data_IF_937153428892
#
_entry.id   IF_937153428892
#
_cell.length_a   1.000
_cell.length_b   1.000
_cell.length_c   1.000
_cell.angle_alpha   90.00
_cell.angle_beta   90.00
_cell.angle_gamma   90.00
#
_symmetry.space_group_name_H-M   'P 1'
#
loop_
_entity.id
_entity.type
_entity.pdbx_description
1 polymer ?
#
# COMPACT_ATOMS: atom_id res chain seq x y z
N UNK A 1 -3.61 40.21 -52.20
CA UNK A 1 -4.67 40.08 -51.05
C UNK A 1 -3.90 39.30 -50.43
N UNK A 2 -3.39 39.74 -48.98
CA UNK A 2 -2.85 39.65 -48.02
C UNK A 2 -3.84 38.97 -46.76
N UNK A 3 -3.55 38.24 -46.06
CA UNK A 3 -4.86 37.93 -44.68
C UNK A 3 -3.03 37.88 -43.53
N UNK A 4 -3.77 38.51 -42.56
CA UNK A 4 -2.41 38.59 -41.06
C UNK A 4 -2.26 37.36 -40.45
N UNK A 5 -1.24 36.76 -39.93
CA UNK A 5 -0.58 36.38 -39.14
C UNK A 5 -0.95 36.98 -37.50
N UNK A 6 -1.88 36.46 -36.41
CA UNK A 6 -2.07 37.12 -35.52
C UNK A 6 -0.87 36.56 -34.44
N UNK A 7 -0.19 37.39 -34.15
CA UNK A 7 1.20 36.87 -32.75
C UNK A 7 0.07 37.53 -32.02
N UNK A 8 -0.04 35.96 -30.79
CA UNK A 8 -0.50 36.24 -29.23
C UNK A 8 1.19 36.58 -28.44
N UNK A 9 1.18 38.02 -27.86
CA UNK A 9 2.17 38.42 -26.89
C UNK A 9 1.86 38.09 -25.64
N UNK A 10 2.19 37.05 -24.79
CA UNK A 10 1.98 36.69 -23.13
C UNK A 10 2.84 38.17 -22.42
N UNK A 11 1.66 38.61 -21.84
CA UNK A 11 2.24 39.76 -21.07
C UNK A 11 2.77 39.04 -19.86
N UNK A 12 4.28 39.11 -19.16
CA UNK A 12 4.68 39.13 -17.69
C UNK A 12 3.92 40.10 -16.79
N UNK A 13 2.88 39.66 -15.99
CA UNK A 13 3.29 40.32 -14.41
C UNK A 13 3.81 40.12 -13.50
N UNK A 14 5.09 40.62 -13.17
CA UNK A 14 5.87 40.73 -11.86
C UNK A 14 5.03 41.50 -10.80
N UNK A 15 4.94 40.85 -9.85
CA UNK A 15 4.58 41.50 -8.59
C UNK A 15 5.60 40.71 -7.43
N UNK A 16 6.39 41.43 -6.59
CA UNK A 16 7.15 41.83 -5.47
C UNK A 16 6.91 41.23 -4.57
N UNK A 17 7.69 40.26 -4.20
CA UNK A 17 8.05 40.09 -2.26
C UNK A 17 8.21 41.34 -1.39
N UNK A 18 7.24 40.96 -0.31
CA UNK A 18 6.95 41.59 0.77
C UNK A 18 7.63 41.31 1.68
N UNK A 19 9.40 41.54 2.25
CA UNK A 19 9.90 40.81 3.12
C UNK A 19 9.29 41.80 4.70
N UNK A 20 8.86 41.27 5.67
CA UNK A 20 8.59 41.88 7.08
C UNK A 20 9.84 41.06 7.82
N UNK A 21 10.17 42.35 8.43
CA UNK A 21 11.37 42.13 9.53
C UNK A 21 10.43 42.14 10.76
N UNK A 22 11.23 41.12 11.75
CA UNK A 22 11.00 42.10 13.17
C UNK A 22 11.68 41.31 14.23
N UNK A 23 12.74 42.32 14.72
CA UNK A 23 13.62 41.52 15.70
C UNK A 23 12.84 41.25 17.42
N UNK A 24 14.27 40.12 17.73
CA UNK A 24 14.20 39.71 19.13
C UNK A 24 13.70 40.71 20.61
N UNK A 25 13.57 39.88 21.57
CA UNK A 25 13.48 40.20 22.81
C UNK A 25 13.98 39.00 23.50
N UNK A 26 15.43 39.10 24.40
CA UNK A 26 15.73 38.34 25.22
C UNK A 26 15.35 38.57 26.70
N UNK A 27 15.00 37.72 27.78
CA UNK A 27 15.66 37.72 28.52
C UNK A 27 14.82 36.75 29.92
N UNK A 28 15.55 35.69 30.61
CA UNK A 28 15.09 35.41 32.04
C UNK A 28 16.19 34.35 32.34
N UNK A 29 17.36 34.65 32.96
CA UNK A 29 18.06 33.80 33.56
C UNK A 29 17.30 33.24 35.15
N UNK A 30 17.96 31.88 35.22
CA UNK A 30 17.42 31.67 36.91
C UNK A 30 18.40 30.67 37.02
N UNK A 31 19.25 30.18 38.12
CA UNK A 31 20.21 29.71 38.61
C UNK A 31 20.82 29.18 39.77
N UNK A 32 20.83 27.92 40.29
CA UNK A 32 21.46 27.77 41.07
C UNK A 32 21.00 27.58 42.72
N UNK A 33 20.61 25.90 43.14
CA UNK A 33 21.76 25.58 44.31
C UNK A 33 21.22 23.91 44.87
N UNK A 34 22.11 23.11 45.04
CA UNK A 34 23.29 22.89 45.74
C UNK A 34 22.82 22.33 47.37
N UNK A 35 23.11 21.02 47.86
CA UNK A 35 23.04 20.71 49.42
C UNK A 35 23.05 19.05 49.35
N UNK A 36 24.50 18.97 49.86
CA UNK A 36 24.49 17.54 49.91
C UNK A 36 24.62 16.72 51.31
N UNK A 37 24.16 15.60 51.75
CA UNK A 37 25.08 15.42 52.88
C UNK A 37 25.17 13.25 53.07
N UNK A 38 26.24 13.02 53.37
CA UNK A 38 26.32 11.75 54.28
C UNK A 38 25.82 10.62 54.02
N UNK A 39 26.82 9.70 54.11
CA UNK A 39 27.34 8.21 54.75
C UNK A 39 27.64 8.14 55.77
N UNK A 40 27.38 7.33 56.53
CA UNK A 40 28.70 5.94 56.60
C UNK A 40 27.99 4.83 56.91
N UNK A 41 29.21 4.06 56.66
CA UNK A 41 29.29 2.39 56.40
C UNK A 41 29.30 1.41 57.78
N UNK A 42 29.03 0.06 57.69
CA UNK A 42 29.70 -1.01 58.41
C UNK A 42 29.67 -2.45 57.58
N UNK A 43 30.45 -3.11 56.98
CA UNK A 43 30.69 -4.28 56.85
C UNK A 43 30.78 -5.08 58.14
N UNK A 44 30.67 -6.65 57.97
CA UNK A 44 31.62 -7.48 57.38
C UNK A 44 31.09 -8.71 56.70
N UNK A 45 31.65 -9.98 56.36
CA UNK A 45 31.52 -10.89 55.43
C UNK A 45 31.79 -12.22 56.67
N UNK A 46 31.58 -13.74 56.62
CA UNK A 46 32.82 -14.08 56.59
C UNK A 46 32.80 -15.04 55.08
N UNK A 47 33.94 -15.47 54.09
CA UNK A 47 34.95 -16.48 53.61
C UNK A 47 33.84 -18.00 53.22
N UNK A 48 34.62 -18.62 52.15
CA UNK A 48 35.24 -18.68 51.72
C UNK A 48 35.56 -19.97 49.99
N UNK A 49 36.24 -19.75 49.48
CA UNK A 49 37.51 -20.90 48.83
C UNK A 49 37.31 -20.72 46.86
N UNK A 50 38.82 -20.48 47.23
CA UNK A 50 39.13 -21.04 45.63
C UNK A 50 39.30 -21.61 45.62
N UNK A 51 39.05 -22.36 43.97
CA UNK A 51 39.72 -23.31 42.83
C UNK A 51 39.73 -22.76 41.77
N UNK A 52 41.30 -22.86 41.23
CA UNK A 52 42.08 -22.49 40.08
C UNK A 52 41.44 -23.70 39.02
N UNK A 53 41.50 -22.96 37.48
CA UNK A 53 41.51 -23.96 36.59
C UNK A 53 40.76 -23.11 35.24
N UNK A 54 41.55 -22.70 34.59
CA UNK A 54 42.04 -23.29 33.26
C UNK A 54 40.76 -21.86 31.91
N UNK A 55 41.67 -21.05 31.37
CA UNK A 55 40.73 -20.38 30.49
C UNK A 55 40.40 -21.03 28.97
N UNK A 56 38.77 -20.49 28.51
CA UNK A 56 39.28 -21.13 27.03
C UNK A 56 38.10 -19.46 27.08
N UNK A 57 38.24 -19.25 25.60
CA UNK A 57 37.85 -18.04 25.18
C UNK A 57 36.17 -18.11 25.23
N UNK A 58 35.21 -17.72 25.60
CA UNK A 58 33.77 -17.37 25.85
C UNK A 58 33.52 -16.30 25.04
N UNK A 59 32.94 -16.49 23.58
CA UNK A 59 32.92 -15.51 22.71
C UNK A 59 31.54 -14.90 23.53
N UNK A 60 31.37 -13.75 23.70
CA UNK A 60 30.69 -12.75 23.82
C UNK A 60 29.54 -12.64 22.89
N UNK A 61 28.27 -13.02 23.43
CA UNK A 61 27.20 -12.70 22.49
C UNK A 61 27.04 -11.20 21.93
N UNK A 62 26.75 -11.24 20.76
CA UNK A 62 26.90 -9.87 20.06
C UNK A 62 25.50 -9.09 20.63
N UNK A 63 25.66 -8.33 21.90
CA UNK A 63 25.07 -7.56 21.95
C UNK A 63 24.78 -6.05 21.66
N UNK A 64 25.55 -5.59 20.05
CA UNK A 64 24.78 -5.05 19.20
C UNK A 64 23.79 -4.76 17.91
N UNK A 65 22.92 -6.30 18.58
CA UNK A 65 22.20 -6.06 17.55
C UNK A 65 20.57 -6.43 18.61
N UNK A 66 20.70 -5.95 19.32
CA UNK A 66 19.85 -5.96 20.47
C UNK A 66 19.26 -4.18 21.33
N UNK A 67 20.35 -3.61 20.78
CA UNK A 67 20.32 -2.00 21.18
C UNK A 67 18.99 -1.30 20.22
N UNK A 68 19.15 -1.96 18.75
CA UNK A 68 19.45 -1.00 17.72
C UNK A 68 17.25 -1.55 17.38
N UNK A 69 16.99 -3.08 17.82
CA UNK A 69 15.86 -3.35 18.10
C UNK A 69 14.61 -2.39 18.81
N UNK A 70 15.42 -1.92 20.11
CA UNK A 70 14.65 -1.38 21.38
C UNK A 70 14.09 0.07 20.92
N UNK A 71 14.80 0.62 20.33
CA UNK A 71 14.46 2.45 19.86
C UNK A 71 13.47 1.87 18.55
N UNK A 72 12.49 1.00 17.61
CA UNK A 72 11.94 0.94 16.79
C UNK A 72 10.60 1.04 17.00
N UNK A 73 9.87 1.94 16.11
CA UNK A 73 9.02 2.14 16.66
C UNK A 73 7.60 1.26 16.73
N UNK A 74 7.89 0.24 16.18
CA UNK A 74 7.34 -1.14 16.27
C UNK A 74 8.00 -2.67 16.44
N UNK A 75 9.20 -2.84 17.92
CA UNK A 75 9.63 -3.55 17.95
C UNK A 75 8.64 -5.11 17.84
N UNK A 76 7.75 -4.97 17.57
CA UNK A 76 7.19 -6.70 17.07
C UNK A 76 7.33 -6.70 15.79
N UNK A 77 7.44 -6.08 15.01
CA UNK A 77 8.10 -5.94 13.63
C UNK A 77 9.05 -5.88 12.91
N UNK A 78 10.20 -5.29 14.03
CA UNK A 78 11.88 -5.32 13.71
C UNK A 78 12.42 -6.41 13.24
N UNK A 79 13.14 -6.31 12.48
CA UNK A 79 14.38 -7.46 11.45
C UNK A 79 15.42 -6.43 11.98
N UNK A 80 16.30 -7.61 11.59
CA UNK A 80 18.04 -6.92 11.72
C UNK A 80 17.98 -5.71 10.52
N UNK A 81 18.57 -4.61 11.18
CA UNK A 81 18.79 -3.50 10.49
C UNK A 81 20.23 -3.70 9.50
N UNK A 82 20.07 -2.86 8.14
CA UNK A 82 20.98 -3.51 7.19
C UNK A 82 21.94 -1.75 7.84
N UNK A 83 23.39 -2.62 7.49
CA UNK A 83 24.46 -2.01 7.53
C UNK A 83 24.53 -0.82 6.37
N UNK A 84 25.77 0.10 6.17
CA UNK A 84 26.15 1.06 5.19
C UNK A 84 26.03 0.26 3.59
N UNK A 85 25.57 0.16 2.69
CA UNK A 85 25.64 0.20 1.52
C UNK A 85 27.12 0.14 0.24
N UNK A 86 27.19 -1.13 0.29
CA UNK A 86 28.76 -1.32 0.02
C UNK A 86 28.60 -2.18 -1.73
N UNK A 87 27.83 -2.97 -1.66
CA UNK A 87 27.61 -3.77 -2.87
C UNK A 87 26.72 -2.56 -4.23
N UNK A 88 26.87 -3.39 -5.13
CA UNK A 88 26.40 -2.40 -6.33
C UNK A 88 24.95 -2.39 -6.48
N UNK A 89 24.42 -1.38 -7.41
CA UNK A 89 22.76 -1.12 -7.03
C UNK A 89 22.24 -2.24 -8.42
N UNK A 90 21.15 -2.50 -8.93
CA UNK A 90 20.75 -4.08 -9.27
C UNK A 90 19.26 -2.96 -10.63
N UNK A 91 19.28 -3.45 -11.49
CA UNK A 91 18.29 -3.41 -12.08
C UNK A 91 16.66 -4.10 -11.65
N UNK A 92 16.04 -3.46 -11.36
CA UNK A 92 14.34 -3.79 -11.05
C UNK A 92 14.06 -4.17 -12.81
N UNK A 93 14.19 -5.54 -13.38
CA UNK A 93 13.97 -5.59 -14.93
C UNK A 93 12.72 -6.58 -15.17
N UNK A 94 12.50 -7.56 -14.37
CA UNK A 94 11.35 -8.32 -14.45
C UNK A 94 10.75 -8.73 -13.09
N UNK A 95 9.66 -8.60 -12.93
CA UNK A 95 8.42 -9.15 -11.82
C UNK A 95 7.79 -10.57 -12.32
N UNK A 96 7.93 -11.54 -11.46
CA UNK A 96 7.19 -12.93 -11.19
C UNK A 96 6.17 -12.66 -10.24
N UNK A 97 5.26 -12.72 -10.45
CA UNK A 97 4.42 -12.68 -9.31
C UNK A 97 3.09 -13.59 -9.75
N UNK A 98 2.99 -14.57 -8.33
CA UNK A 98 1.53 -15.58 -7.75
C UNK A 98 0.89 -15.31 -7.16
N UNK A 99 -0.47 -15.28 -7.11
CA UNK A 99 -1.62 -15.65 -6.16
C UNK A 99 -0.97 -16.34 -4.91
N UNK A 100 -0.39 -17.54 -5.26
CA UNK A 100 0.23 -18.67 -3.94
C UNK A 100 1.70 -18.18 -3.99
N UNK A 101 2.55 -18.79 -2.88
CA UNK A 101 4.08 -18.82 -2.33
C UNK A 101 4.59 -19.55 -3.88
N UNK A 102 6.04 -19.13 -4.19
CA UNK A 102 6.73 -19.81 -4.89
C UNK A 102 7.47 -21.00 -4.44
N UNK A 103 7.62 -21.96 -5.24
CA UNK A 103 8.28 -23.38 -4.36
C UNK A 103 9.74 -23.07 -4.49
N UNK A 104 10.38 -23.72 -3.83
CA UNK A 104 11.94 -23.41 -3.41
C UNK A 104 12.71 -24.00 -4.78
N UNK A 105 12.10 -24.50 -5.56
CA UNK A 105 12.42 -25.44 -6.49
C UNK A 105 12.31 -24.05 -7.84
N UNK A 106 11.06 -23.57 -8.15
CA UNK A 106 10.93 -22.91 -9.38
C UNK A 106 11.73 -21.59 -8.93
N UNK A 107 12.46 -21.10 -7.32
CA UNK A 107 13.12 -20.12 -7.25
C UNK A 107 14.37 -20.48 -7.63
N UNK A 108 14.55 -21.65 -7.52
CA UNK A 108 16.26 -22.15 -8.27
C UNK A 108 16.57 -22.49 -9.24
N UNK A 109 15.31 -22.88 -10.12
CA UNK A 109 15.58 -22.69 -11.58
C UNK A 109 15.58 -21.48 -11.60
N UNK A 110 14.66 -20.61 -11.20
CA UNK A 110 14.70 -18.80 -12.06
C UNK A 110 16.13 -18.78 -11.63
N UNK A 111 17.12 -18.96 -10.48
CA UNK A 111 18.49 -18.21 -10.06
C UNK A 111 19.40 -18.94 -11.04
N UNK A 112 19.14 -20.14 -11.29
CA UNK A 112 20.40 -20.52 -12.28
C UNK A 112 19.69 -20.44 -13.55
N UNK A 113 18.86 -20.03 -14.57
CA UNK A 113 18.64 -19.76 -15.43
C UNK A 113 20.04 -18.28 -16.44
N UNK A 114 20.18 -18.93 -17.25
CA UNK A 114 21.18 -17.78 -18.18
C UNK A 114 20.51 -17.21 -18.90
N UNK A 115 21.48 -16.16 -18.29
CA UNK A 115 20.41 -14.35 -18.09
C UNK A 115 20.08 -13.80 -16.98
N UNK A 116 19.28 -14.63 -15.98
CA UNK A 116 18.94 -13.97 -14.60
C UNK A 116 20.53 -13.07 -14.10
N UNK A 117 20.60 -12.14 -13.57
CA UNK A 117 21.90 -11.86 -12.58
C UNK A 117 21.51 -12.14 -11.37
N UNK A 118 20.74 -11.65 -10.88
CA UNK A 118 20.15 -11.84 -9.55
C UNK A 118 18.32 -11.84 -9.41
N UNK A 119 17.79 -12.90 -8.48
CA UNK A 119 16.40 -12.81 -8.52
C UNK A 119 16.70 -13.21 -6.75
N UNK A 120 15.63 -12.07 -6.37
CA UNK A 120 14.90 -11.70 -5.13
C UNK A 120 13.72 -12.05 -4.73
N UNK A 121 13.38 -13.24 -3.95
CA UNK A 121 12.06 -13.20 -3.55
C UNK A 121 11.53 -12.16 -2.65
N UNK A 122 10.33 -12.15 -3.01
CA UNK A 122 9.77 -11.08 -1.97
C UNK A 122 8.10 -11.44 -1.83
N UNK A 123 7.39 -10.88 -1.09
CA UNK A 123 6.12 -10.94 -0.95
C UNK A 123 5.39 -9.95 -1.49
N UNK A 124 4.36 -9.52 -2.60
CA UNK A 124 3.75 -8.84 -2.89
C UNK A 124 2.18 -9.01 -2.85
N UNK A 125 1.35 -8.13 -2.41
CA UNK A 125 -0.01 -8.07 -2.17
C UNK A 125 -0.46 -6.40 -2.87
N UNK A 126 -2.04 -6.61 -2.69
CA UNK A 126 -2.74 -5.03 -3.06
C UNK A 126 -3.49 -4.95 -1.56
N UNK A 127 -3.68 -3.74 -1.40
CA UNK A 127 -4.10 -3.49 -0.09
C UNK A 127 -4.73 -2.02 -0.60
N UNK A 128 -6.52 -2.09 -0.46
CA UNK A 128 -7.56 -0.83 -0.76
C UNK A 128 -6.92 -0.31 0.59
N UNK A 129 -7.08 0.98 0.40
CA UNK A 129 -6.83 2.64 1.52
C UNK A 129 -8.08 3.02 0.15
N UNK A 130 -9.24 3.73 0.62
CA UNK A 130 -10.06 4.92 0.11
C UNK A 130 -10.26 3.80 -1.14
N UNK A 131 -10.58 4.67 -2.30
CA UNK A 131 -10.98 4.65 -3.99
C UNK A 131 -9.63 3.63 -4.31
N UNK A 132 -8.54 3.07 -3.92
CA UNK A 132 -7.15 3.29 -4.26
C UNK A 132 -7.10 1.67 -3.79
N UNK A 133 -6.14 0.70 -4.99
CA UNK A 133 -5.09 -0.39 -4.61
C UNK A 133 -4.21 -0.26 -4.86
N UNK A 134 -3.10 -0.26 -3.74
CA UNK A 134 -1.94 0.49 -3.63
C UNK A 134 -0.98 -1.25 -3.64
N UNK A 135 -0.61 -1.04 -4.40
CA UNK A 135 0.55 -2.16 -4.61
C UNK A 135 1.99 -2.07 -3.69
N UNK A 136 1.94 -3.40 -2.25
CA UNK A 136 2.79 -3.48 -1.19
C UNK A 136 3.66 -4.22 -0.98
N UNK A 137 4.68 -4.01 -0.88
CA UNK A 137 5.73 -5.75 -0.92
C UNK A 137 6.39 -5.47 0.46
N UNK A 138 6.54 -6.90 0.89
CA UNK A 138 7.30 -7.08 2.00
C UNK A 138 8.46 -7.96 1.76
N UNK A 139 9.84 -7.27 2.70
CA UNK A 139 10.92 -7.48 1.72
C UNK A 139 12.28 -7.81 2.64
N UNK A 140 13.02 -8.84 2.59
CA UNK A 140 14.60 -8.00 3.18
C UNK A 140 14.94 -6.93 3.23
N UNK A 141 14.70 -6.19 3.34
CA UNK A 141 15.91 -4.48 3.49
C UNK A 141 16.77 -4.33 2.78
N UNK A 142 17.82 -5.32 3.34
CA UNK A 142 19.16 -5.41 3.12
C UNK A 142 19.18 -5.88 1.79
N UNK A 143 18.60 -6.50 1.47
CA UNK A 143 19.18 -7.31 0.08
C UNK A 143 18.22 -6.07 -1.00
N UNK A 144 16.77 -6.59 -1.24
CA UNK A 144 15.76 -5.50 -1.53
C UNK A 144 16.33 -4.13 -2.11
N UNK A 145 16.68 -3.23 -1.17
CA UNK A 145 17.32 -1.94 -1.19
C UNK A 145 18.17 -1.95 -2.40
N UNK A 146 18.79 -2.65 -2.79
CA UNK A 146 19.94 -2.69 -4.09
C UNK A 146 18.97 -2.92 -5.50
N UNK A 147 17.90 -2.79 -5.51
CA UNK A 147 17.02 -2.71 -6.40
C UNK A 147 15.88 -1.45 -6.85
N UNK A 148 15.93 -0.52 -5.60
CA UNK A 148 15.50 0.72 -5.74
C UNK A 148 15.98 1.89 -6.38
N UNK A 149 15.92 3.13 -6.49
CA UNK A 149 16.11 4.24 -6.79
C UNK A 149 17.41 4.48 -6.06
N UNK A 150 18.47 4.91 -6.92
CA UNK A 150 19.58 5.67 -5.62
C UNK A 150 19.60 6.51 -4.85
N UNK A 151 18.43 7.28 -5.40
CA UNK A 151 18.17 7.71 -3.76
C UNK A 151 17.60 6.89 -2.58
N UNK A 152 16.84 5.98 -2.66
CA UNK A 152 16.22 5.24 -1.55
C UNK A 152 17.46 4.19 -1.13
N UNK A 153 18.45 3.96 -2.08
CA UNK A 153 19.11 2.78 -2.00
C UNK A 153 20.17 3.11 -1.06
N UNK A 154 20.48 4.33 -1.47
CA UNK A 154 21.69 4.93 -0.44
C UNK A 154 21.39 5.62 0.92
N UNK A 155 19.96 5.94 1.46
CA UNK A 155 19.12 6.62 2.19
C UNK A 155 19.29 5.33 3.58
N UNK A 156 20.55 5.23 4.04
CA UNK A 156 20.26 4.08 5.49
C UNK A 156 19.31 4.15 6.14
N UNK A 157 18.98 5.48 6.83
CA UNK A 157 17.39 5.96 7.48
C UNK A 157 16.41 4.77 7.15
N UNK A 158 16.03 5.33 5.81
CA UNK A 158 15.11 4.89 5.14
C UNK A 158 14.86 3.34 5.48
N UNK A 159 15.79 2.75 5.31
CA UNK A 159 16.05 1.34 5.12
C UNK A 159 16.15 0.53 6.80
N UNK A 160 16.59 1.51 7.29
CA UNK A 160 16.52 1.10 9.26
C UNK A 160 15.09 1.49 9.85
N UNK A 161 14.85 2.16 9.29
CA UNK A 161 13.43 2.74 9.72
C UNK A 161 12.16 1.24 9.08
N UNK A 162 12.51 0.79 8.24
CA UNK A 162 11.80 -0.38 7.56
C UNK A 162 12.21 -1.38 7.96
N UNK A 163 13.66 -1.42 8.68
CA UNK A 163 13.65 -2.54 9.33
C UNK A 163 13.14 -2.85 10.92
N UNK A 164 13.28 -1.75 11.34
CA UNK A 164 12.48 -1.40 12.77
C UNK A 164 10.92 -1.33 12.37
N UNK A 165 10.50 -1.91 11.40
CA UNK A 165 8.73 -2.20 11.28
C UNK A 165 8.18 -1.10 10.95
N UNK A 166 8.64 -0.20 10.31
CA UNK A 166 8.11 1.08 9.81
C UNK A 166 7.75 0.76 8.41
N UNK A 167 6.87 1.17 7.43
CA UNK A 167 6.68 1.62 6.02
C UNK A 167 7.74 2.91 5.58
N UNK A 168 7.97 2.28 4.50
CA UNK A 168 8.38 3.40 3.25
C UNK A 168 7.03 3.46 1.46
N UNK A 169 6.94 4.56 1.70
CA UNK A 169 5.80 5.17 0.58
C UNK A 169 6.12 6.00 -0.62
N UNK A 170 5.82 5.93 -1.36
CA UNK A 170 6.07 6.26 -2.58
C UNK A 170 6.21 8.03 -2.28
N UNK A 171 6.52 8.93 -3.03
CA UNK A 171 6.81 10.43 -2.23
C UNK A 171 5.37 11.52 -2.86
N UNK A 172 4.72 10.69 -4.16
CA UNK A 172 4.18 11.22 -4.74
C UNK A 172 2.78 10.45 -3.89
N UNK A 173 2.24 10.27 -3.31
CA UNK A 173 1.25 9.36 -2.21
C UNK A 173 0.96 9.80 -1.08
N UNK A 174 2.42 10.81 -0.52
CA UNK A 174 2.23 11.41 0.75
C UNK A 174 1.10 12.49 0.97
N UNK A 175 0.56 13.27 0.05
CA UNK A 175 -1.00 14.28 0.26
C UNK A 175 -2.23 13.26 0.08
N UNK A 176 -2.15 11.88 -0.83
CA UNK A 176 -3.19 11.40 -1.35
C UNK A 176 -3.79 10.24 -0.44
N UNK A 177 -2.73 9.64 0.63
CA UNK A 177 -3.34 8.89 1.92
C UNK A 177 -3.63 9.54 2.93
N UNK A 178 -4.65 8.82 3.41
CA UNK A 178 -4.88 9.38 4.90
C UNK A 178 -4.46 8.80 5.74
N UNK A 179 -2.86 9.42 6.72
CA UNK A 179 -2.25 9.32 8.02
C UNK A 179 -2.80 10.08 8.77
N UNK A 180 -2.99 9.93 10.11
CA UNK A 180 -3.14 10.19 10.91
C UNK A 180 -1.91 11.03 11.81
N UNK A 181 -2.07 12.06 13.04
CA UNK A 181 -1.46 12.77 13.59
C UNK A 181 -0.15 12.57 13.89
N UNK A 182 -0.20 10.71 13.88
CA UNK A 182 1.31 10.47 14.76
C UNK A 182 1.51 9.45 13.27
N UNK A 183 1.10 9.67 12.06
CA UNK A 183 1.85 9.07 11.02
C UNK A 183 1.72 7.99 10.76
N UNK A 184 0.72 7.28 11.16
CA UNK A 184 -0.18 5.84 10.86
C UNK A 184 -0.59 5.85 9.37
N UNK A 185 -0.74 5.11 9.20
CA UNK A 185 -1.69 4.74 7.72
C UNK A 185 -2.34 3.81 7.72
N UNK A 186 -3.80 3.44 8.10
CA UNK A 186 -4.36 2.28 8.13
C UNK A 186 -4.83 1.27 6.68
N UNK A 187 -4.03 0.38 6.79
CA UNK A 187 -3.81 -0.45 5.25
C UNK A 187 -5.25 -1.60 4.93
N UNK A 188 -6.34 -0.70 5.00
CA UNK A 188 -7.56 -1.06 4.88
C UNK A 188 -8.65 -0.12 4.95
N UNK A 189 -9.59 -0.75 4.70
CA UNK A 189 -11.10 0.59 4.37
C UNK A 189 -12.00 0.16 5.66
N UNK A 190 -11.68 -1.16 6.56
CA UNK A 190 -12.53 -1.61 7.69
C UNK A 190 -12.14 -0.89 9.35
N UNK A 191 -12.40 -0.75 9.97
CA UNK A 191 -12.77 -0.62 11.01
C UNK A 191 -10.55 -1.16 12.01
N UNK A 192 -11.07 -2.35 11.76
CA UNK A 192 -10.01 -3.24 11.94
C UNK A 192 -8.46 -3.76 11.33
N UNK A 193 -8.84 -2.94 10.25
CA UNK A 193 -7.53 -2.64 9.05
C UNK A 193 -5.89 -2.29 10.20
N UNK A 194 -4.97 -3.09 10.06
CA UNK A 194 -4.20 -3.00 10.51
C UNK A 194 -3.43 -1.84 10.40
N UNK A 195 -2.84 -0.96 11.16
CA UNK A 195 -2.54 0.31 11.13
C UNK A 195 -0.49 -0.10 11.30
N UNK A 196 0.29 0.43 10.16
CA UNK A 196 1.40 0.68 10.30
C UNK A 196 1.81 2.04 9.75
N UNK A 197 3.07 2.27 10.96
CA UNK A 197 3.50 4.02 10.85
C UNK A 197 4.56 3.94 9.66
N UNK A 198 4.30 5.35 8.79
CA UNK A 198 5.39 5.64 7.98
C UNK A 198 6.43 6.30 8.65
N UNK A 199 7.33 5.37 8.35
CA UNK A 199 8.86 6.01 8.86
C UNK A 199 9.50 7.09 7.35
N UNK A 200 9.29 6.19 5.82
CA UNK A 200 9.66 7.15 5.13
C UNK A 200 9.01 7.44 3.50
N UNK A 201 9.17 8.87 3.20
CA UNK A 201 8.73 8.62 1.86
C UNK A 201 10.45 8.41 0.76
N UNK A 202 10.41 7.44 0.40
CA UNK A 202 11.25 7.26 -0.55
C UNK A 202 11.04 6.80 -2.39
N UNK A 203 11.81 7.03 -3.08
CA UNK A 203 11.44 6.50 -4.42
C UNK A 203 11.83 4.74 -4.49
N UNK A 204 10.14 4.26 -5.27
CA UNK A 204 10.27 2.74 -5.33
C UNK A 204 10.47 2.35 -6.75
N UNK A 205 10.73 1.22 -7.21
CA UNK A 205 11.14 0.14 -8.47
C UNK A 205 9.56 0.95 -8.79
N UNK A 206 8.93 0.41 -10.42
CA UNK A 206 7.95 0.20 -10.85
C UNK A 206 7.22 -1.15 -10.60
N UNK A 207 5.71 -0.30 -10.11
CA UNK A 207 4.94 -1.66 -9.48
C UNK A 207 4.75 -1.67 -8.08
N UNK A 208 5.80 -0.87 -7.18
CA UNK A 208 5.58 -0.75 -6.22
C UNK A 208 5.49 0.56 -5.35
N UNK A 209 3.97 0.55 -4.68
CA UNK A 209 4.16 1.40 -3.86
C UNK A 209 4.36 1.86 -2.69
N UNK A 210 4.59 0.92 -1.75
CA UNK A 210 5.20 0.83 -0.40
C UNK A 210 5.55 -0.82 -0.11
N UNK A 211 6.83 -0.26 0.65
CA UNK A 211 7.56 -1.04 1.40
C UNK A 211 7.53 -1.63 2.95
N UNK A 212 7.52 -2.72 3.18
CA UNK A 212 7.62 -3.17 4.76
C UNK A 212 8.49 -4.11 4.66
N UNK A 213 8.69 -4.29 6.17
CA UNK A 213 9.88 -5.94 6.31
C UNK A 213 9.01 -7.02 6.09
N UNK A 214 10.09 -8.21 6.00
CA UNK A 214 9.28 -9.35 5.40
C UNK A 214 8.37 -9.91 6.66
N UNK A 215 8.65 -9.39 8.11
CA UNK A 215 7.58 -9.81 9.63
C UNK A 215 6.36 -8.76 9.46
N UNK A 216 6.11 -7.99 8.52
CA UNK A 216 4.55 -7.88 8.02
C UNK A 216 3.74 -9.00 7.76
N UNK A 217 4.39 -9.71 6.86
CA UNK A 217 3.95 -10.57 5.47
C UNK A 217 2.73 -11.28 6.43
N UNK A 218 2.60 -12.18 7.68
CA UNK A 218 1.74 -12.24 8.08
C UNK A 218 0.49 -11.56 8.81
N UNK A 219 0.92 -10.84 9.08
CA UNK A 219 0.07 -9.35 9.82
C UNK A 219 -0.75 -8.97 8.46
N UNK A 220 -0.42 -8.52 7.64
CA UNK A 220 -0.94 -7.94 6.57
C UNK A 220 -1.70 -9.47 5.57
N UNK A 221 -1.70 -10.01 5.75
CA UNK A 221 -2.41 -11.42 4.88
C UNK A 221 -1.86 -11.56 4.01
N UNK A 222 -0.63 -11.54 3.63
CA UNK A 222 0.20 -11.60 2.24
C UNK A 222 1.23 -12.84 2.73
N UNK A 223 0.65 -13.76 1.23
CA UNK A 223 1.52 -14.78 0.95
C UNK A 223 2.62 -14.68 0.88
N UNK A 224 4.02 -15.68 1.91
CA UNK A 224 5.30 -15.16 1.82
C UNK A 224 5.90 -15.54 0.50
N UNK A 225 6.73 -15.21 -0.09
CA UNK A 225 7.05 -15.59 -1.05
C UNK A 225 6.92 -15.66 -2.62
N UNK A 226 5.47 -15.38 -2.72
CA UNK A 226 4.79 -15.02 -3.60
C UNK A 226 5.57 -14.36 -5.08
N UNK A 227 6.51 -13.58 -4.81
CA UNK A 227 6.86 -13.03 -6.00
C UNK A 227 8.42 -13.04 -5.83
N UNK A 228 8.80 -12.50 -7.49
CA UNK A 228 10.41 -12.39 -7.52
C UNK A 228 10.97 -11.60 -8.37
N UNK A 229 11.54 -10.44 -7.78
CA UNK A 229 12.08 -9.23 -8.17
C UNK A 229 13.42 -10.03 -8.97
N UNK A 230 13.70 -9.73 -10.49
CA UNK A 230 14.66 -10.22 -11.48
C UNK A 230 15.63 -9.33 -11.65
N UNK A 231 17.03 -9.26 -11.67
CA UNK A 231 17.79 -8.56 -12.46
C UNK A 231 18.38 -9.43 -13.44
N UNK A 232 18.30 -8.56 -14.78
CA UNK A 232 18.99 -9.46 -16.17
C UNK A 232 20.35 -9.44 -16.42
N UNK A 233 20.91 -8.01 -15.92
CA UNK A 233 22.28 -7.41 -15.54
C UNK A 233 22.32 -7.38 -16.96
N UNK A 234 23.03 -8.07 -18.23
CA UNK A 234 23.48 -7.41 -19.52
C UNK A 234 22.55 -7.94 -20.45
N UNK A 235 21.38 -8.87 -20.25
CA UNK A 235 20.76 -9.41 -20.70
C UNK A 235 19.20 -8.75 -20.85
N UNK A 236 18.87 -8.83 -21.83
CA UNK A 236 17.62 -8.08 -22.56
C UNK A 236 16.17 -8.92 -21.61
N UNK A 237 15.30 -8.11 -20.66
CA UNK A 237 14.42 -8.70 -20.19
C UNK A 237 13.48 -9.66 -21.11
N UNK A 238 13.54 -8.89 -22.31
CA UNK A 238 12.41 -9.79 -23.10
C UNK A 238 12.55 -10.75 -23.75
N UNK A 239 14.27 -11.50 -23.69
CA UNK A 239 14.21 -12.33 -24.13
C UNK A 239 14.16 -13.80 -23.32
N UNK A 240 13.59 -13.22 -21.82
CA UNK A 240 13.85 -14.22 -20.94
C UNK A 240 12.49 -14.18 -20.28
N UNK A 241 10.87 -13.98 -21.17
CA UNK A 241 10.06 -13.89 -21.19
C UNK A 241 9.49 -15.33 -20.90
N UNK A 242 9.40 -15.95 -22.26
CA UNK A 242 9.26 -16.96 -22.71
C UNK A 242 10.07 -18.12 -21.73
N UNK A 243 11.32 -18.35 -21.52
CA UNK A 243 12.03 -19.07 -20.52
C UNK A 243 11.45 -18.94 -19.00
N UNK A 244 11.19 -17.87 -18.59
CA UNK A 244 10.83 -18.17 -17.34
C UNK A 244 9.19 -18.49 -17.09
N UNK A 245 8.38 -17.89 -18.32
CA UNK A 245 6.90 -18.83 -18.23
C UNK A 245 6.89 -20.22 -18.21
N UNK A 246 8.11 -20.79 -19.00
CA UNK A 246 7.87 -22.23 -18.73
C UNK A 246 8.40 -22.36 -17.62
N UNK A 247 9.31 -22.23 -16.83
CA UNK A 247 9.44 -22.34 -15.46
C UNK A 247 7.94 -22.13 -14.48
N UNK A 248 8.04 -20.92 -14.44
CA UNK A 248 6.75 -20.40 -13.79
C UNK A 248 5.40 -21.09 -13.55
N UNK A 249 5.49 -21.69 -15.23
CA UNK A 249 3.98 -22.13 -15.34
C UNK A 249 3.21 -21.21 -16.16
N UNK A 250 2.48 -20.95 -17.20
CA UNK A 250 1.21 -20.51 -17.49
C UNK A 250 -0.04 -19.51 -17.13
N UNK A 251 -0.13 -19.72 -15.91
CA UNK A 251 -0.94 -19.05 -15.15
C UNK A 251 -0.34 -17.74 -13.91
N UNK A 252 1.10 -17.82 -14.28
CA UNK A 252 1.96 -16.67 -13.20
C UNK A 252 2.11 -15.61 -14.20
N UNK A 253 2.21 -14.27 -13.65
CA UNK A 253 2.11 -13.31 -14.28
C UNK A 253 3.80 -13.20 -14.08
N UNK A 254 4.30 -13.04 -15.66
CA UNK A 254 5.75 -12.01 -15.65
C UNK A 254 5.88 -10.74 -16.17
N UNK A 255 6.20 -9.81 -15.84
CA UNK A 255 6.01 -8.50 -16.65
C UNK A 255 7.78 -7.72 -16.61
N UNK A 256 7.72 -7.05 -17.16
CA UNK A 256 9.06 -5.93 -17.61
C UNK A 256 8.64 -4.48 -16.62
N UNK A 257 9.88 -4.63 -16.14
CA UNK A 257 9.39 -3.09 -14.90
C UNK A 257 9.87 -2.22 -15.72
N UNK A 258 9.40 -2.14 -16.92
CA UNK A 258 9.64 -0.76 -17.84
C UNK A 258 8.64 0.45 -17.41
N UNK A 259 9.24 1.86 -17.95
CA UNK A 259 8.11 2.98 -17.36
C UNK A 259 6.82 2.75 -17.96
N UNK A 260 6.52 1.73 -19.16
CA UNK A 260 5.53 2.07 -19.31
C UNK A 260 4.76 0.20 -18.91
N UNK A 261 3.59 0.57 -18.30
CA UNK A 261 2.43 -0.72 -18.21
C UNK A 261 2.54 -2.02 -19.85
N UNK A 262 3.03 -2.92 -20.20
CA UNK A 262 2.79 -3.57 -21.16
C UNK A 262 1.17 -3.87 -21.69
N UNK A 263 0.82 -3.33 -22.36
CA UNK A 263 -1.00 -3.02 -22.52
C UNK A 263 -1.04 -4.46 -23.68
N UNK A 264 -1.48 -5.42 -23.06
CA UNK A 264 -2.38 -6.59 -23.91
C UNK A 264 -1.14 -7.84 -22.92
N UNK A 265 -0.82 -7.48 -22.05
CA UNK A 265 -0.26 -8.34 -20.99
C UNK A 265 -0.90 -8.67 -19.87
N UNK A 266 -0.67 -10.34 -19.48
CA UNK A 266 -1.87 -10.72 -18.44
C UNK A 266 -1.24 -9.94 -16.88
N UNK A 267 -1.89 -9.41 -16.18
CA UNK A 267 -1.60 -8.36 -15.19
C UNK A 267 -2.92 -9.63 -13.75
N UNK A 268 -2.00 -9.68 -12.59
CA UNK A 268 -2.79 -10.29 -11.29
C UNK A 268 -3.03 -9.32 -10.46
N UNK A 269 -3.84 -8.91 -10.02
CA UNK A 269 -4.02 -8.39 -8.20
C UNK A 269 -4.98 -9.40 -7.50
N UNK A 270 -3.90 -9.33 -6.38
CA UNK A 270 -4.71 -9.92 -5.07
C UNK A 270 -4.99 -9.07 -4.27
N UNK A 271 -6.07 -8.79 -3.84
CA UNK A 271 -6.22 -8.15 -2.99
C UNK A 271 -6.71 -8.59 -1.37
N UNK A 272 -5.80 -7.95 -0.55
CA UNK A 272 -5.67 -8.39 1.10
C UNK A 272 -6.12 -7.95 1.57
N UNK A 273 -7.00 -8.13 3.09
CA UNK A 273 -7.73 -7.55 3.96
C UNK A 273 -9.11 -7.95 3.95
N UNK A 274 -10.08 -6.78 4.37
CA UNK A 274 -11.64 -7.23 4.99
C UNK A 274 -12.40 -8.13 3.66
N UNK A 275 -12.01 -7.21 2.71
CA UNK A 275 -12.54 -7.99 1.72
C UNK A 275 -12.11 -9.05 0.44
N UNK A 276 -10.62 -9.18 0.85
CA UNK A 276 -9.91 -10.13 0.28
C UNK A 276 -11.10 -11.26 -0.56
N UNK A 277 -11.66 -12.12 0.18
CA UNK A 277 -12.64 -13.11 -0.02
C UNK A 277 -13.44 -12.79 -1.22
N UNK A 278 -14.18 -11.55 -1.07
CA UNK A 278 -15.13 -11.19 -1.96
C UNK A 278 -14.36 -11.00 -3.59
N UNK A 279 -13.20 -10.89 -3.49
CA UNK A 279 -12.47 -10.43 -5.18
C UNK A 279 -11.58 -11.93 -5.07
N UNK A 280 -11.17 -12.84 -4.26
CA UNK A 280 -10.22 -13.59 -4.85
C UNK A 280 -8.84 -13.29 -6.08
N UNK A 281 -8.52 -13.85 -6.72
CA UNK A 281 -7.78 -13.60 -7.70
C UNK A 281 -7.86 -12.85 -8.98
N UNK A 282 -7.83 -11.68 -9.02
CA UNK A 282 -8.76 -10.68 -10.19
C UNK A 282 -7.40 -10.62 -10.61
N UNK A 283 -7.68 -11.50 -11.79
CA UNK A 283 -6.60 -11.28 -13.56
C UNK A 283 -7.95 -10.28 -14.21
N UNK A 284 -6.55 -9.94 -15.00
CA UNK A 284 -6.84 -8.63 -15.65
C UNK A 284 -5.66 -8.47 -17.33
N UNK A 285 -6.53 -7.56 -18.42
CA UNK A 285 -5.14 -7.00 -19.33
C UNK A 285 -5.62 -5.31 -19.10
N UNK A 286 -4.53 -4.96 -20.00
CA UNK A 286 -4.98 -3.87 -19.49
C UNK A 286 -4.79 -3.37 -21.11
N UNK A 287 -6.62 -2.74 -21.63
CA UNK A 287 -6.45 -2.50 -22.69
C UNK A 287 -6.77 -1.59 -23.89
N UNK A 288 -6.12 -0.50 -22.55
CA UNK A 288 -5.99 1.21 -23.27
C UNK A 288 -7.55 2.20 -23.22
N UNK A 289 -6.75 3.43 -23.00
CA UNK A 289 -8.16 4.42 -22.65
C UNK A 289 -8.21 4.47 -20.64
N UNK A 290 -7.76 3.99 -20.14
CA UNK A 290 -7.79 3.89 -18.55
C UNK A 290 -8.90 2.19 -18.29
N UNK A 291 -8.88 1.58 -19.05
CA UNK A 291 -9.70 0.04 -19.07
C UNK A 291 -8.73 -1.08 -18.57
N UNK A 292 -9.75 -1.76 -18.33
CA UNK A 292 -8.87 -3.47 -17.62
C UNK A 292 -9.94 -3.89 -18.80
N UNK A 293 -9.38 -5.41 -19.08
CA UNK A 293 -10.48 -6.37 -19.17
C UNK A 293 -10.20 -7.91 -18.43
N UNK A 294 -10.79 -7.90 -17.44
CA UNK A 294 -11.28 -9.17 -16.59
C UNK A 294 -11.04 -10.35 -17.26
N UNK A 295 -10.15 -11.48 -16.89
CA UNK A 295 -10.35 -12.73 -17.25
C UNK A 295 -11.87 -12.79 -17.31
N UNK A 296 -12.83 -13.41 -18.24
CA UNK A 296 -13.99 -13.83 -18.15
C UNK A 296 -14.27 -14.70 -17.42
N UNK A 297 -13.66 -16.08 -17.08
CA UNK A 297 -14.17 -16.91 -15.94
C UNK A 297 -14.12 -16.13 -14.58
N UNK A 298 -13.52 -15.19 -14.22
CA UNK A 298 -13.64 -14.25 -12.94
C UNK A 298 -14.79 -13.55 -13.34
N UNK A 299 -15.44 -13.13 -14.26
CA UNK A 299 -16.31 -12.71 -14.24
C UNK A 299 -17.45 -13.16 -14.19
N UNK A 300 -17.60 -14.37 -15.00
CA UNK A 300 -18.56 -15.56 -14.46
C UNK A 300 -18.66 -15.61 -12.98
N UNK A 301 -17.76 -16.11 -12.88
CA UNK A 301 -17.80 -16.38 -11.21
C UNK A 301 -18.16 -15.05 -10.11
N UNK A 302 -17.90 -13.93 -10.29
CA UNK A 302 -18.28 -12.89 -9.47
C UNK A 302 -19.10 -12.05 -9.54
N UNK A 303 -19.52 -11.82 -10.66
CA UNK A 303 -20.40 -10.48 -11.48
C UNK A 303 -21.70 -11.00 -11.63
N UNK A 304 -22.77 -10.31 -11.25
CA UNK A 304 -24.15 -10.79 -11.66
C UNK A 304 -24.76 -9.26 -11.64
N UNK A 305 -25.85 -9.50 -12.11
CA UNK A 305 -26.92 -8.43 -12.02
C UNK A 305 -28.14 -8.89 -11.27
N UNK A 306 -28.83 -8.00 -10.33
CA UNK A 306 -29.78 -8.26 -9.53
C UNK A 306 -30.56 -7.26 -9.43
N UNK A 307 -31.70 -7.05 -8.96
CA UNK A 307 -32.73 -5.66 -8.59
C UNK A 307 -32.68 -5.75 -7.49
N UNK A 308 -32.15 -4.81 -7.03
CA UNK A 308 -32.08 -3.99 -5.73
C UNK A 308 -32.93 -2.97 -5.31
N UNK A 309 -33.72 -2.70 -4.28
CA UNK A 309 -34.80 -1.86 -3.41
C UNK A 309 -34.61 -0.65 -3.61
N UNK A 310 -34.75 0.07 -4.11
CA UNK A 310 -35.12 1.66 -4.24
C UNK A 310 -34.45 1.75 -5.67
N UNK A 311 -32.96 1.47 -5.91
CA UNK A 311 -31.87 1.66 -7.14
C UNK A 311 -32.66 1.33 -8.10
N UNK A 312 -33.06 -0.19 -8.44
CA UNK A 312 -33.30 -0.78 -9.24
C UNK A 312 -32.06 -2.26 -9.99
N UNK A 313 -31.68 -2.61 -11.17
CA UNK A 313 -30.91 -3.03 -11.72
C UNK A 313 -29.46 -2.89 -11.78
N UNK A 314 -28.85 -3.39 -10.73
CA UNK A 314 -27.27 -3.35 -10.44
C UNK A 314 -26.35 -4.10 -11.18
N UNK A 315 -25.40 -4.17 -11.74
CA UNK A 315 -24.27 -5.24 -12.12
C UNK A 315 -22.69 -5.30 -11.19
N UNK A 316 -23.36 -5.82 -9.72
CA UNK A 316 -21.98 -6.05 -9.44
C UNK A 316 -21.33 -7.33 -9.06
N UNK A 317 -20.73 -7.18 -7.73
CA UNK A 317 -20.01 -8.58 -7.29
C UNK A 317 -21.23 -8.94 -6.54
N UNK A 318 -21.09 -10.50 -6.48
CA UNK A 318 -21.85 -11.34 -6.23
C UNK A 318 -21.76 -11.05 -4.39
N UNK A 319 -20.89 -10.87 -3.79
CA UNK A 319 -20.70 -10.89 -2.78
C UNK A 319 -21.65 -9.54 -1.84
N UNK A 320 -21.50 -8.79 -2.96
CA UNK A 320 -21.99 -6.92 -2.50
C UNK A 320 -23.21 -7.08 -1.84
N UNK A 321 -24.11 -8.03 -2.76
CA UNK A 321 -25.86 -7.60 -2.48
C UNK A 321 -26.38 -8.27 -1.44
N UNK A 322 -26.36 -9.47 -0.55
CA UNK A 322 -26.61 -9.27 0.79
C UNK A 322 -26.44 -8.73 1.51
N UNK A 323 -25.67 -7.69 1.74
CA UNK A 323 -25.50 -6.48 2.71
C UNK A 323 -25.98 -5.40 1.73
N UNK A 324 -26.21 -5.10 0.21
CA UNK A 324 -26.36 -4.01 0.31
C UNK A 324 -28.13 -4.22 0.20
N UNK A 325 -28.98 -5.43 -0.72
CA UNK A 325 -30.22 -5.37 -0.19
C UNK A 325 -30.36 -4.74 1.57
N UNK A 326 -29.90 -5.89 2.36
CA UNK A 326 -30.31 -5.07 3.42
C UNK A 326 -30.05 -3.55 3.89
N UNK A 327 -29.19 -2.57 3.35
CA UNK A 327 -29.09 -1.56 3.87
C UNK A 327 -30.29 -0.80 3.22
N UNK A 328 -30.64 -0.90 1.72
CA UNK A 328 -31.57 -0.55 1.01
C UNK A 328 -32.81 -0.98 1.51
N UNK A 329 -33.22 -2.13 2.23
CA UNK A 329 -34.82 -2.33 3.13
C UNK A 329 -34.90 -1.53 4.23
N UNK A 330 -33.74 -1.48 5.39
CA UNK A 330 -33.53 -0.41 6.39
C UNK A 330 -33.90 0.91 5.77
N UNK A 331 -33.22 1.58 4.60
CA UNK A 331 -33.26 2.82 4.33
C UNK A 331 -35.13 3.25 3.82
N UNK A 332 -35.50 1.66 3.15
CA UNK A 332 -36.73 2.08 3.35
C UNK A 332 -37.70 2.06 3.65
N UNK A 333 -37.62 1.02 5.44
CA UNK A 333 -37.90 0.88 6.59
C UNK A 333 -38.26 2.17 7.57
N UNK A 334 -37.33 3.00 7.77
CA UNK A 334 -36.91 4.13 7.80
C UNK A 334 -37.32 5.43 7.74
N UNK A 335 -38.14 5.23 6.18
CA UNK A 335 -38.78 6.40 5.50
C UNK A 335 -37.83 7.07 4.68
N UNK A 336 -36.43 7.02 4.48
CA UNK A 336 -35.45 7.49 4.07
C UNK A 336 -35.50 7.32 2.24
N UNK A 337 -35.87 6.05 1.76
CA UNK A 337 -36.31 5.93 0.49
C UNK A 337 -36.20 6.90 -0.67
N UNK A 338 -36.93 8.12 -0.50
CA UNK A 338 -36.96 9.22 -1.63
C UNK A 338 -35.57 9.80 -1.33
N UNK A 339 -34.79 9.93 -0.67
CA UNK A 339 -33.49 10.50 -0.50
C UNK A 339 -32.23 9.71 -1.37
N UNK A 340 -32.57 8.54 -1.56
CA UNK A 340 -31.83 8.01 -2.98
C UNK A 340 -32.77 8.20 -4.22
N UNK A 341 -32.03 8.88 -5.24
CA UNK A 341 -32.74 9.06 -6.37
C UNK A 341 -32.10 7.95 -7.90
N UNK A 342 -33.11 7.30 -8.03
CA UNK A 342 -32.59 5.97 -8.47
C UNK A 342 -32.00 6.14 -10.04
N UNK A 343 -32.75 7.79 -10.36
CA UNK A 343 -31.96 7.83 -11.87
C UNK A 343 -30.55 9.20 -11.98
N UNK A 344 -30.18 8.82 -10.50
CA UNK A 344 -28.82 9.40 -10.86
C UNK A 344 -27.60 8.34 -10.00
N UNK A 345 -28.22 6.85 -10.12
CA UNK A 345 -27.14 5.71 -10.20
C UNK A 345 -26.14 5.97 -11.15
N UNK A 346 -24.76 5.42 -11.30
CA UNK A 346 -23.95 5.74 -11.68
C UNK A 346 -22.70 4.61 -11.87
N UNK A 347 -23.67 3.55 -11.38
CA UNK A 347 -22.73 2.27 -11.96
C UNK A 347 -22.22 1.63 -10.54
N UNK A 348 -22.01 0.14 -10.86
CA UNK A 348 -21.12 -0.49 -9.53
C UNK A 348 -20.03 -1.38 -10.14
N UNK A 349 -20.23 -2.16 -10.68
CA UNK A 349 -19.19 -2.91 -11.97
C UNK A 349 -18.57 -1.74 -13.19
N UNK A 350 -17.56 -1.52 -13.08
CA UNK A 350 -16.83 -0.92 -14.03
C UNK A 350 -15.19 -0.67 -14.36
N UNK A 351 -14.65 -1.92 -15.09
CA UNK A 351 -12.84 -2.30 -15.35
C UNK A 351 -12.37 -1.26 -15.46
N UNK A 352 -11.64 -0.47 -14.59
CA UNK A 352 -10.63 0.70 -14.86
C UNK A 352 -9.64 1.02 -13.88
N UNK A 353 -8.70 1.76 -14.50
CA UNK A 353 -7.95 2.34 -13.67
C UNK A 353 -8.60 3.56 -12.82
N UNK A 354 -8.27 4.37 -12.25
CA UNK A 354 -8.50 5.52 -11.75
C UNK A 354 -7.51 6.60 -12.28
N UNK A 355 -8.40 7.79 -13.10
CA UNK A 355 -7.76 8.50 -13.93
C UNK A 355 -6.50 8.81 -13.20
N UNK A 356 -5.87 9.22 -14.89
CA UNK A 356 -4.30 9.78 -14.52
C UNK A 356 -3.30 8.57 -13.69
N UNK A 357 -4.22 7.85 -13.19
CA UNK A 357 -2.81 6.40 -12.44
C UNK A 357 -2.88 4.81 -12.95
N UNK A 358 -1.99 4.34 -12.87
CA UNK A 358 -2.01 2.56 -12.89
C UNK A 358 -2.91 1.89 -12.09
N UNK A 359 -3.49 2.55 -10.94
CA UNK A 359 -4.29 1.76 -9.72
C UNK A 359 -5.50 0.99 -10.20
N UNK A 360 -6.07 0.04 -9.56
CA UNK A 360 -7.38 -0.40 -9.86
C UNK A 360 -8.05 0.68 -9.43
N UNK A 361 -9.47 0.56 -10.12
CA UNK A 361 -10.65 1.40 -8.78
C UNK A 361 -11.03 -0.06 -8.29
N UNK A 362 -11.97 0.54 -6.90
CA UNK A 362 -12.87 -0.64 -6.47
C UNK A 362 -14.13 -0.93 -6.96
N UNK A 363 -14.46 -0.13 -8.09
CA UNK A 363 -15.04 -0.34 -9.42
C UNK A 363 -15.07 -1.50 -10.47
N UNK A 364 -13.92 -1.85 -10.28
CA UNK A 364 -13.16 -3.15 -10.97
C UNK A 364 -13.60 -4.19 -10.43
N UNK A 365 -13.66 -4.56 -9.43
CA UNK A 365 -13.62 -5.11 -8.85
C UNK A 365 -15.42 -5.50 -8.43
N UNK A 366 -16.38 -4.53 -8.94
CA UNK A 366 -17.47 -4.33 -8.52
C UNK A 366 -18.52 -4.95 -7.23
N UNK A 367 -17.25 -3.53 -6.20
CA UNK A 367 -17.08 -3.73 -5.06
C UNK A 367 -17.61 -2.26 -4.44
N UNK A 368 -18.32 -0.90 -5.52
CA UNK A 368 -18.22 0.29 -4.82
C UNK A 368 -19.54 0.61 -6.12
N UNK A 369 -19.99 1.77 -5.85
CA UNK A 369 -21.12 1.99 -6.28
C UNK A 369 -21.61 3.33 -6.17
N UNK A 370 -21.68 4.30 -7.30
CA UNK A 370 -22.08 5.39 -7.11
C UNK A 370 -23.31 5.99 -7.47
N UNK A 371 -23.85 6.51 -6.40
CA UNK A 371 -25.75 7.06 -6.27
C UNK A 371 -25.92 8.77 -5.90
N UNK A 372 -26.80 9.39 -6.26
CA UNK A 372 -27.30 10.39 -6.49
C UNK A 372 -25.97 11.57 -6.69
N UNK A 373 -25.29 10.92 -7.92
CA UNK A 373 -23.91 11.75 -8.73
C UNK A 373 -24.38 13.37 -9.22
N UNK A 374 -25.04 13.92 -9.55
CA UNK A 374 -25.66 15.17 -9.61
C UNK A 374 -25.12 16.33 -8.90
N UNK A 375 -25.56 16.02 -7.54
CA UNK A 375 -24.98 16.78 -6.28
C UNK A 375 -24.07 15.81 -4.96
N UNK A 376 -23.40 15.50 -6.05
CA UNK A 376 -22.57 14.68 -5.05
C UNK A 376 -21.00 14.45 -5.73
N UNK A 377 -20.49 15.43 -6.91
CA UNK A 377 -19.60 15.44 -7.53
C UNK A 377 -18.27 15.38 -6.64
N UNK A 378 -17.33 14.32 -6.57
CA UNK A 378 -15.87 14.33 -6.22
C UNK A 378 -15.30 16.08 -5.78
N UNK A 379 -14.76 15.57 -4.86
CA UNK A 379 -14.10 17.51 -4.09
C UNK A 379 -15.30 18.12 -3.60
N UNK A 380 -16.32 17.75 -3.38
CA UNK A 380 -17.74 18.58 -3.22
C UNK A 380 -17.98 17.78 -1.57
N UNK A 381 -18.53 18.82 -0.84
CA UNK A 381 -19.42 18.64 0.58
C UNK A 381 -20.14 17.36 0.15
N UNK A 382 -20.50 17.61 -0.62
CA UNK A 382 -21.95 16.48 -1.35
C UNK A 382 -23.39 16.49 -0.32
N UNK A 383 -24.37 16.52 -1.04
CA UNK A 383 -26.09 16.41 -0.52
C UNK A 383 -26.18 15.44 0.05
N UNK A 384 -25.40 13.92 -0.25
CA UNK A 384 -26.05 12.78 0.07
C UNK A 384 -26.80 13.28 1.53
N UNK A 385 -27.83 12.34 2.19
CA UNK A 385 -28.22 12.11 3.23
C UNK A 385 -27.35 11.61 4.25
N UNK A 386 -27.14 12.10 5.31
CA UNK A 386 -26.30 11.38 6.26
C UNK A 386 -26.78 10.50 7.46
N UNK A 387 -28.05 10.21 7.35
CA UNK A 387 -28.80 9.11 8.15
C UNK A 387 -28.66 7.82 6.47
N UNK A 388 -28.54 8.30 5.57
CA UNK A 388 -28.40 7.10 4.56
C UNK A 388 -26.96 6.94 4.53
N UNK A 389 -26.49 7.69 4.77
CA UNK A 389 -24.61 7.23 4.87
C UNK A 389 -24.13 6.33 6.00
N UNK A 390 -25.00 6.42 7.22
CA UNK A 390 -25.13 5.70 8.15
C UNK A 390 -25.22 4.44 8.39
N UNK A 391 -26.78 4.29 7.61
CA UNK A 391 -27.10 2.63 7.27
C UNK A 391 -26.32 1.94 6.01
N UNK A 392 -25.58 2.79 5.62
CA UNK A 392 -24.53 1.91 4.66
C UNK A 392 -23.31 1.57 5.66
N UNK A 393 -22.57 2.53 6.05
CA UNK A 393 -22.02 2.22 7.01
C UNK A 393 -21.99 0.96 8.24
N UNK A 394 -23.20 1.02 8.77
CA UNK A 394 -23.52 -0.23 9.66
C UNK A 394 -23.36 -1.41 8.78
N UNK A 395 -23.78 -1.47 7.81
CA UNK A 395 -24.10 -2.43 6.52
C UNK A 395 -22.59 -3.23 6.34
N UNK A 396 -21.76 -2.37 6.12
CA UNK A 396 -20.21 -2.86 6.17
C UNK A 396 -19.55 -2.07 4.93
N UNK A 397 -20.26 -0.84 5.15
CA UNK A 397 -19.84 -0.03 3.68
C UNK A 397 -18.95 1.53 3.99
N UNK A 398 -17.76 1.17 2.97
CA UNK A 398 -17.20 3.15 3.45
C UNK A 398 -17.98 3.95 2.24
N UNK A 399 -17.82 5.26 2.54
CA UNK A 399 -18.50 6.45 2.19
C UNK A 399 -16.80 7.42 1.60
N UNK A 400 -17.13 7.57 0.51
CA UNK A 400 -15.83 8.16 -0.04
C UNK A 400 -15.84 9.53 0.40
N UNK A 401 -17.24 10.32 1.15
CA UNK A 401 -17.36 11.56 1.51
C UNK A 401 -16.75 11.70 3.03
N UNK A 402 -16.46 10.87 3.78
CA UNK A 402 -15.16 10.68 4.80
C UNK A 402 -13.60 11.00 4.18
N UNK A 403 -13.51 10.62 2.77
CA UNK A 403 -11.80 10.67 2.58
C UNK A 403 -11.30 12.44 2.57
N UNK A 404 -9.64 12.24 2.50
CA UNK A 404 -9.26 13.36 2.57
C UNK A 404 -9.61 14.06 1.41
N UNK A 405 -9.57 13.63 0.19
CA UNK A 405 -10.06 13.75 -1.42
C UNK A 405 -11.52 13.43 -1.25
N UNK A 406 -12.28 14.13 -0.90
CA UNK A 406 -14.01 13.69 -0.78
C UNK A 406 -14.15 13.01 -1.79
N UNK A 407 -15.15 12.02 -2.18
CA UNK A 407 -15.81 11.46 -2.99
C UNK A 407 -17.73 11.06 -2.68
N UNK A 408 -18.73 12.31 -2.12
CA UNK A 408 -19.73 12.40 -2.24
C UNK A 408 -20.51 11.09 -2.28
N UNK A 409 -20.52 10.84 -4.06
CA UNK A 409 -21.29 9.86 -4.34
C UNK A 409 -20.55 8.48 -4.61
N UNK A 410 -19.95 8.74 -3.84
CA UNK A 410 -18.94 6.88 -3.37
C UNK A 410 -19.36 6.04 -2.17
N UNK A 411 -20.06 5.21 -2.62
CA UNK A 411 -19.81 3.97 -1.75
C UNK A 411 -18.76 2.96 -2.03
N UNK A 412 -18.72 2.42 -1.13
CA UNK A 412 -17.83 0.76 -1.60
C UNK A 412 -17.81 -0.33 -0.34
N UNK A 413 -17.49 -1.47 -0.14
CA UNK A 413 -17.77 -2.64 0.63
C UNK A 413 -16.50 -2.67 1.36
N UNK A 414 -16.31 -1.94 2.42
CA UNK A 414 -15.28 -1.96 3.47
C UNK A 414 -14.93 -3.32 3.92
N UNK A 415 -15.88 -4.30 4.47
CA UNK A 415 -16.04 -5.72 5.21
C UNK A 415 -17.07 -6.10 4.63
N UNK A 416 -16.77 -7.61 4.46
CA UNK A 416 -18.50 -8.37 4.65
C UNK A 416 -19.27 -8.45 5.52
N UNK A 417 -20.65 -8.65 5.42
CA UNK A 417 -21.09 -8.35 6.70
C UNK A 417 -22.38 -9.48 6.04
N UNK A 418 -22.54 -10.16 7.33
CA UNK A 418 -23.81 -11.38 6.66
C UNK A 418 -25.13 -10.83 7.54
N UNK A 419 -26.24 -10.58 6.48
CA UNK A 419 -27.68 -10.37 7.41
C UNK A 419 -28.25 -10.98 7.60
N UNK A 420 -28.60 -11.24 9.39
CA UNK A 420 -28.89 -12.51 10.45
C UNK A 420 -30.93 -12.14 9.60
#
# INVERSE_FOLDING_TARGET
>A
MGRPRARWTVRLVGAAAVTALCAALLVGCGSKKAGSDDAPAADPSPSSAASTGAAGPTSKPAATASADLADAVDPAHAVPAPGALKQRLLGADLLVYSPMPLSEDVVEQVRALQGVEVAEQISKAQVNIEDQALDIVAVNPKTYRRFTPVQSAQTTDVWKRVAGGEMAILPGLKKKLPTDKSGYLQLGNSTDAVDVHVGAYAPQINSVDAVVNYAWAKDLDMEPGNALLISTGQTSPQSLLKPLQKIVGKKTAVQILGPDLPIGAYQTAVIVGSVSQAIGVFRYTPIGGGRVAPDPAWVAAHITTENMPIIGNMTCNKAIFPQLRAALEEIQKTGLAAAIHPGEYAGCYYPRFIAGTTKLSNHSFGLAFDINTPGNQRGTVGEINRAVVSIFKKWGFAWGGDWSYTDPMHFEMARIVSPK
#
